data_IF_364660275772
#
_entry.id   IF_364660275772
#
_cell.length_a   1.000
_cell.length_b   1.000
_cell.length_c   1.000
_cell.angle_alpha   90.00
_cell.angle_beta   90.00
_cell.angle_gamma   90.00
#
_symmetry.space_group_name_H-M   'P 1'
#
loop_
_entity.id
_entity.type
_entity.pdbx_description
1 polymer ?
#
# COMPACT_ATOMS: atom_id res chain seq x y z
N UNK A 1 12.34 25.66 5.95
CA UNK A 1 11.97 24.46 6.95
C UNK A 1 13.17 23.66 7.67
N UNK A 2 13.41 23.53 9.07
CA UNK A 2 14.04 23.05 9.36
C UNK A 2 14.22 21.34 9.09
N UNK A 3 15.68 20.80 9.87
CA UNK A 3 15.78 19.02 9.30
C UNK A 3 14.73 18.38 9.89
N UNK A 4 13.92 17.46 8.98
CA UNK A 4 13.27 16.37 10.25
C UNK A 4 14.13 15.05 10.33
N UNK A 5 14.14 15.01 12.02
CA UNK A 5 14.99 13.97 12.44
C UNK A 5 13.64 12.31 12.53
N UNK A 6 13.92 11.51 11.68
CA UNK A 6 13.34 10.15 11.61
C UNK A 6 13.78 9.48 12.51
N UNK A 7 12.86 8.05 13.11
CA UNK A 7 13.22 7.48 13.45
C UNK A 7 12.18 6.05 12.38
N UNK A 8 12.67 5.06 11.77
CA UNK A 8 12.49 4.16 11.59
C UNK A 8 11.75 2.84 11.86
N UNK A 9 10.39 2.54 11.84
CA UNK A 9 10.46 1.12 12.40
C UNK A 9 10.57 0.38 11.33
N UNK A 10 11.00 -1.01 11.32
CA UNK A 10 10.60 -1.93 10.04
C UNK A 10 12.04 -1.53 8.89
N UNK A 11 12.91 -2.92 8.62
CA UNK A 11 14.06 -2.72 7.80
C UNK A 11 14.05 -3.81 6.59
N UNK A 12 13.05 -4.24 6.55
CA UNK A 12 12.37 -4.83 5.09
C UNK A 12 12.57 -4.02 3.91
N UNK A 13 12.01 -5.14 2.46
CA UNK A 13 12.11 -3.61 1.55
C UNK A 13 11.72 -2.49 1.02
N UNK A 14 10.95 -2.06 1.93
CA UNK A 14 10.21 -0.66 1.80
C UNK A 14 10.92 0.48 2.55
N UNK A 15 11.45 -0.11 3.89
CA UNK A 15 12.51 -0.05 5.52
C UNK A 15 13.59 0.98 4.36
N UNK A 16 14.14 -0.20 3.66
CA UNK A 16 15.74 -0.36 2.87
C UNK A 16 15.49 1.12 2.26
N UNK A 17 14.64 0.95 1.29
CA UNK A 17 13.99 1.93 0.11
C UNK A 17 14.03 3.55 1.08
N UNK A 18 13.22 3.62 2.14
CA UNK A 18 13.10 4.84 3.12
C UNK A 18 14.99 4.92 3.32
N UNK A 19 15.53 4.22 3.98
CA UNK A 19 17.51 4.48 3.57
C UNK A 19 17.88 5.33 2.76
N UNK A 20 17.67 4.43 1.80
CA UNK A 20 18.06 5.15 0.39
C UNK A 20 17.91 6.79 0.33
N UNK A 21 16.31 6.67 0.06
CA UNK A 21 15.68 8.16 -0.21
C UNK A 21 16.05 8.56 0.69
N UNK A 22 16.35 8.56 2.05
CA UNK A 22 16.74 9.75 2.81
C UNK A 22 17.99 10.33 2.89
N UNK A 23 18.96 9.55 2.22
CA UNK A 23 20.38 9.75 2.09
C UNK A 23 20.50 10.59 1.13
N UNK A 24 19.44 10.80 0.34
CA UNK A 24 19.30 11.83 -1.18
C UNK A 24 18.64 13.34 -0.50
N UNK A 25 17.98 13.18 0.31
CA UNK A 25 17.31 14.08 1.06
C UNK A 25 17.89 14.98 2.28
N UNK A 26 18.48 16.13 1.62
CA UNK A 26 18.97 17.08 2.69
C UNK A 26 18.37 17.45 3.83
N UNK A 27 16.93 17.41 3.99
CA UNK A 27 16.01 18.14 4.87
C UNK A 27 15.45 16.89 5.44
N UNK A 28 15.93 15.61 5.43
CA UNK A 28 15.56 14.90 6.32
C UNK A 28 16.53 14.20 6.96
N UNK A 29 17.21 13.81 8.17
CA UNK A 29 18.04 12.29 9.22
C UNK A 29 17.02 11.09 9.35
N UNK A 30 18.17 10.28 9.42
CA UNK A 30 17.32 9.18 10.47
C UNK A 30 18.17 9.38 11.10
N UNK A 31 17.76 9.04 12.71
CA UNK A 31 18.44 9.49 13.96
C UNK A 31 18.37 7.88 14.89
N UNK A 32 17.42 7.43 14.23
CA UNK A 32 17.04 5.97 14.84
C UNK A 32 16.43 4.65 13.72
N UNK A 33 16.88 3.41 14.01
CA UNK A 33 15.96 2.54 13.58
C UNK A 33 15.52 1.50 14.80
N UNK A 34 15.00 0.54 14.01
CA UNK A 34 14.47 -0.36 15.58
C UNK A 34 14.17 -1.33 13.82
N UNK A 35 14.39 -2.96 14.13
CA UNK A 35 13.33 -4.22 13.57
C UNK A 35 12.88 -4.97 14.76
N UNK A 36 12.03 -5.86 14.24
CA UNK A 36 12.04 -7.35 15.10
C UNK A 36 12.89 -8.29 14.40
N UNK A 37 13.09 -8.47 13.54
CA UNK A 37 14.65 -9.19 13.08
C UNK A 37 15.55 -8.82 13.84
N UNK A 38 16.19 -9.85 14.95
CA UNK A 38 16.84 -9.66 16.30
C UNK A 38 18.65 -9.65 15.40
N UNK A 39 18.65 -10.47 14.03
CA UNK A 39 19.50 -10.51 12.93
C UNK A 39 20.07 -9.23 12.67
N UNK A 40 18.90 -8.21 12.52
CA UNK A 40 19.91 -7.10 12.03
C UNK A 40 20.02 -5.95 12.86
N UNK A 41 20.15 -6.44 14.42
CA UNK A 41 20.49 -5.44 15.34
C UNK A 41 22.28 -5.14 15.61
N UNK A 42 22.65 -3.85 15.84
CA UNK A 42 23.97 -3.32 15.79
C UNK A 42 24.62 -3.44 14.59
N UNK A 43 23.48 -3.69 13.23
CA UNK A 43 24.14 -3.89 11.73
C UNK A 43 23.57 -2.23 11.38
N UNK A 44 24.68 -1.14 10.74
CA UNK A 44 24.52 -0.08 10.41
C UNK A 44 23.95 -0.05 8.98
N UNK A 45 22.87 1.04 9.09
CA UNK A 45 21.90 0.71 8.00
C UNK A 45 22.51 1.37 6.56
N UNK A 46 23.49 1.83 6.49
CA UNK A 46 23.88 2.21 5.37
C UNK A 46 24.57 0.35 4.90
N UNK A 47 25.16 0.05 5.91
CA UNK A 47 25.69 -1.43 5.69
C UNK A 47 24.65 -2.49 4.79
N UNK A 48 23.39 -2.44 5.72
CA UNK A 48 22.28 -3.26 5.27
C UNK A 48 21.74 -2.77 3.91
N UNK A 49 21.73 -2.05 3.29
CA UNK A 49 21.62 -1.25 1.63
C UNK A 49 22.43 -1.33 0.89
N UNK A 50 23.91 -2.26 1.78
CA UNK A 50 24.95 -2.08 0.35
C UNK A 50 25.51 -1.01 0.13
N UNK A 51 25.88 -0.02 1.40
CA UNK A 51 26.48 1.40 0.80
C UNK A 51 27.04 1.64 1.97
N UNK A 52 27.78 2.83 1.90
CA UNK A 52 28.79 3.42 2.95
C UNK A 52 28.04 3.53 4.24
N UNK A 53 28.60 3.36 5.68
CA UNK A 53 27.68 3.42 6.82
C UNK A 53 27.53 4.69 6.96
N UNK A 54 26.00 4.98 7.40
CA UNK A 54 25.76 6.37 7.87
C UNK A 54 25.62 6.66 9.41
N UNK A 55 26.44 5.80 10.37
CA UNK A 55 26.50 6.22 11.80
C UNK A 55 25.11 6.17 12.36
N UNK A 56 24.05 5.25 11.72
CA UNK A 56 23.18 5.14 12.69
C UNK A 56 22.81 3.13 12.72
N UNK A 57 22.58 2.68 13.60
CA UNK A 57 22.58 1.32 13.63
C UNK A 57 20.97 0.87 14.35
N UNK A 58 20.38 -0.52 13.32
CA UNK A 58 19.81 -1.18 13.63
C UNK A 58 19.81 -1.37 15.21
N UNK A 59 18.45 -0.88 16.04
CA UNK A 59 18.68 -1.09 17.28
C UNK A 59 16.91 -1.95 17.88
N UNK A 60 17.02 -2.07 19.16
CA UNK A 60 15.17 -2.36 19.77
C UNK A 60 14.44 -1.01 19.80
N UNK A 61 13.07 -1.44 19.69
CA UNK A 61 12.34 -0.03 19.44
C UNK A 61 13.03 1.15 20.61
N UNK A 62 13.08 0.43 21.74
CA UNK A 62 13.10 1.15 22.89
C UNK A 62 14.06 2.24 22.87
N UNK A 63 15.21 1.80 22.46
CA UNK A 63 16.56 2.24 21.99
C UNK A 63 16.51 3.13 21.39
N UNK A 64 15.72 3.20 20.14
CA UNK A 64 15.25 3.90 18.85
C UNK A 64 14.69 4.68 19.12
N UNK A 65 13.74 4.91 19.66
CA UNK A 65 12.79 5.82 20.61
C UNK A 65 13.46 6.91 21.66
N UNK A 66 14.36 6.63 22.34
CA UNK A 66 14.95 7.66 23.16
C UNK A 66 15.66 8.41 22.01
N UNK A 67 16.05 8.33 20.86
CA UNK A 67 16.16 9.28 20.15
C UNK A 67 15.63 10.51 19.93
N UNK A 68 16.00 11.78 19.92
CA UNK A 68 15.63 13.14 19.75
C UNK A 68 15.08 12.82 18.28
N UNK A 69 13.76 12.75 17.86
CA UNK A 69 12.91 12.96 17.13
C UNK A 69 12.06 13.54 16.77
N UNK A 70 11.48 13.34 15.71
CA UNK A 70 10.37 14.47 14.99
C UNK A 70 9.28 13.52 14.72
N UNK A 71 9.37 12.25 13.96
CA UNK A 71 8.74 11.53 12.96
C UNK A 71 8.87 10.17 13.23
N UNK A 72 8.11 9.30 13.88
CA UNK A 72 8.16 7.74 13.64
C UNK A 72 7.80 7.44 11.85
N UNK A 73 8.03 6.78 11.82
CA UNK A 73 8.09 6.06 10.18
C UNK A 73 7.82 4.61 10.36
N UNK A 74 6.75 3.90 10.42
CA UNK A 74 6.40 2.61 10.48
C UNK A 74 6.19 1.89 9.16
N UNK A 75 6.95 0.97 8.64
CA UNK A 75 6.95 -0.19 7.52
C UNK A 75 7.34 -1.53 7.73
N UNK A 76 6.34 -2.12 8.26
CA UNK A 76 7.14 -3.25 9.42
C UNK A 76 5.69 -4.86 8.35
N UNK A 77 4.15 -3.83 8.45
CA UNK A 77 2.90 -5.00 8.17
C UNK A 77 1.69 -4.45 7.41
N UNK A 78 0.94 -4.82 7.19
CA UNK A 78 -0.48 -4.38 6.69
C UNK A 78 -1.16 -4.72 7.25
N UNK A 79 -1.24 -4.85 8.75
CA UNK A 79 -2.12 -5.01 9.46
C UNK A 79 -2.42 -3.78 10.72
N UNK A 80 -3.19 -3.35 11.44
CA UNK A 80 -3.81 -2.47 11.99
C UNK A 80 -3.47 -2.75 13.31
N UNK A 81 -4.26 -4.23 13.78
CA UNK A 81 -3.34 -5.22 14.89
C UNK A 81 -1.76 -5.17 15.19
N UNK A 82 -1.34 -5.14 14.16
CA UNK A 82 0.26 -5.72 14.54
C UNK A 82 1.34 -4.28 14.34
N UNK A 83 0.15 -3.28 14.22
CA UNK A 83 1.30 -1.93 14.11
C UNK A 83 0.94 -0.92 15.07
N UNK A 84 -0.45 -1.46 15.80
CA UNK A 84 -1.23 -0.59 17.53
C UNK A 84 -0.05 -0.26 18.24
N UNK A 85 0.67 -1.14 18.63
CA UNK A 85 1.86 -0.86 19.62
C UNK A 85 2.82 -0.05 19.46
N UNK A 86 3.42 0.03 18.10
CA UNK A 86 4.46 0.60 17.67
C UNK A 86 3.51 2.16 17.71
N UNK A 87 3.01 2.18 17.08
CA UNK A 87 1.93 3.63 16.74
C UNK A 87 2.05 3.97 18.58
N UNK A 88 0.87 3.33 19.18
CA UNK A 88 1.23 4.45 20.86
C UNK A 88 2.65 4.55 21.13
N UNK A 89 3.18 3.47 21.33
CA UNK A 89 4.84 3.77 21.37
C UNK A 89 5.31 5.03 20.95
N UNK A 90 5.18 5.09 19.40
CA UNK A 90 5.81 6.78 18.74
C UNK A 90 4.85 7.64 19.52
N UNK A 91 3.51 7.73 19.61
CA UNK A 91 2.75 8.97 20.51
C UNK A 91 3.12 9.23 21.62
N UNK A 92 3.67 7.99 22.74
CA UNK A 92 4.25 8.39 23.89
C UNK A 92 5.57 8.86 24.13
N UNK A 93 6.21 9.00 23.26
CA UNK A 93 7.06 9.24 22.87
C UNK A 93 7.20 10.68 21.83
N UNK A 94 6.07 11.49 22.38
CA UNK A 94 5.86 12.61 21.55
C UNK A 94 6.40 12.63 20.05
N UNK A 95 6.39 11.96 19.61
CA UNK A 95 6.10 11.35 17.70
C UNK A 95 5.10 11.55 17.06
N UNK A 96 4.56 12.43 15.72
CA UNK A 96 4.38 12.12 15.02
C UNK A 96 4.41 10.75 14.54
N UNK A 97 3.49 9.85 13.57
CA UNK A 97 3.37 8.67 13.19
C UNK A 97 2.96 8.67 11.84
N UNK A 98 3.82 8.22 10.87
CA UNK A 98 3.15 7.97 9.76
C UNK A 98 3.45 6.25 9.66
N UNK A 99 2.61 5.31 9.05
CA UNK A 99 2.38 3.77 9.04
C UNK A 99 1.86 3.38 7.80
N UNK A 100 2.82 2.64 7.11
CA UNK A 100 2.20 2.17 5.71
C UNK A 100 1.47 1.09 5.95
N UNK A 101 1.03 0.51 6.84
CA UNK A 101 -0.18 -0.76 7.12
C UNK A 101 -1.32 -0.43 6.39
N UNK A 102 -1.75 -0.90 5.38
CA UNK A 102 -2.45 -0.98 4.62
C UNK A 102 -4.16 -0.45 5.16
N UNK A 103 -4.10 -1.51 6.21
CA UNK A 103 -5.57 -0.91 7.29
C UNK A 103 -5.44 0.46 7.80
N UNK A 104 -4.45 1.21 7.89
CA UNK A 104 -4.27 2.39 8.36
C UNK A 104 -4.71 3.41 7.11
N UNK A 105 -4.86 3.32 6.07
CA UNK A 105 -5.62 4.22 4.92
C UNK A 105 -7.05 4.56 5.46
N UNK A 106 -7.88 3.63 5.81
CA UNK A 106 -8.56 4.12 6.58
C UNK A 106 -9.51 2.88 7.62
N UNK A 107 -9.08 3.24 8.86
CA UNK A 107 -8.61 1.92 10.61
C UNK A 107 -10.11 2.31 10.94
N UNK A 108 -10.78 2.88 10.53
CA UNK A 108 -12.62 2.82 11.23
C UNK A 108 -13.35 2.05 10.94
N UNK A 109 -12.98 0.75 9.83
CA UNK A 109 -13.55 0.23 9.31
C UNK A 109 -12.97 -1.40 9.66
N UNK A 110 -11.72 -1.30 10.08
CA UNK A 110 -10.87 -2.68 9.93
C UNK A 110 -11.29 -2.94 11.71
N UNK A 111 -11.22 -1.91 12.74
CA UNK A 111 -11.40 -1.80 13.76
C UNK A 111 -11.48 -0.47 14.82
N UNK A 112 -12.86 0.16 15.25
CA UNK A 112 -13.24 1.08 14.98
C UNK A 112 -12.75 1.41 16.55
N UNK A 113 -12.35 0.36 17.67
CA UNK A 113 -12.37 1.03 19.03
C UNK A 113 -10.86 0.84 19.12
N UNK A 114 -10.01 0.08 18.35
CA UNK A 114 -8.54 0.51 18.13
C UNK A 114 -8.64 1.69 17.77
N UNK A 115 -9.24 2.17 16.33
CA UNK A 115 -8.71 3.58 15.60
C UNK A 115 -8.90 4.36 16.32
N UNK A 116 -10.32 4.27 17.62
CA UNK A 116 -10.32 5.72 17.98
C UNK A 116 -9.62 6.09 19.54
N UNK A 117 -9.30 4.35 19.83
CA UNK A 117 -7.62 4.29 21.14
C UNK A 117 -6.53 5.06 20.06
N UNK A 118 -6.52 5.25 19.22
CA UNK A 118 -5.37 5.75 18.64
C UNK A 118 -5.41 7.04 18.46
N UNK A 119 -6.68 7.81 17.85
CA UNK A 119 -6.79 9.16 17.85
C UNK A 119 -6.92 9.52 18.97
N UNK A 120 -7.50 9.01 20.17
CA UNK A 120 -8.05 10.25 21.40
C UNK A 120 -6.60 10.18 22.11
N UNK A 121 -5.54 8.91 21.81
CA UNK A 121 -4.49 8.97 22.21
C UNK A 121 -3.16 10.45 21.65
N UNK A 122 -3.41 10.11 20.68
CA UNK A 122 -3.13 11.74 19.81
C UNK A 122 -3.28 12.87 19.76
N UNK A 123 -4.34 13.15 20.64
CA UNK A 123 -4.97 14.22 20.53
C UNK A 123 -4.66 14.70 21.81
N UNK A 124 -4.41 13.69 22.76
CA UNK A 124 -4.28 14.31 24.17
C UNK A 124 -2.49 14.29 24.32
N UNK A 125 -1.24 13.42 23.01
CA UNK A 125 -0.07 13.91 23.14
C UNK A 125 0.22 15.11 22.35
N UNK A 126 -0.86 15.55 21.65
CA UNK A 126 -0.65 16.84 20.44
C UNK A 126 0.00 16.87 19.04
N UNK A 127 0.29 15.09 19.01
CA UNK A 127 0.66 14.74 17.97
C UNK A 127 -0.33 14.26 16.68
N UNK A 128 0.62 13.92 15.38
CA UNK A 128 -0.52 13.50 14.31
C UNK A 128 0.23 11.90 14.02
N UNK A 129 -1.22 10.88 13.85
CA UNK A 129 -1.15 9.71 13.09
C UNK A 129 -1.65 9.37 11.68
N UNK A 130 -0.85 9.40 10.67
CA UNK A 130 -1.36 9.06 9.23
C UNK A 130 -0.99 7.94 8.59
N UNK A 131 -1.83 7.43 8.10
CA UNK A 131 -1.57 5.93 7.15
C UNK A 131 -1.52 6.27 5.85
N UNK A 132 -0.19 5.86 5.47
CA UNK A 132 0.28 6.61 4.11
C UNK A 132 0.99 5.69 3.28
N UNK A 133 1.02 5.33 2.02
CA UNK A 133 1.28 4.14 1.44
C UNK A 133 1.17 4.74 -0.13
N UNK A 134 1.46 3.63 -1.22
CA UNK A 134 1.19 3.54 -2.29
C UNK A 134 -0.56 3.26 -2.51
N UNK A 135 -0.73 2.01 -2.20
CA UNK A 135 -2.03 1.81 -2.61
C UNK A 135 -2.39 -0.04 -1.30
N UNK A 136 -3.61 0.70 -0.81
CA UNK A 136 -4.34 2.03 -0.41
C UNK A 136 -3.48 3.24 0.22
N UNK A 137 -3.88 4.64 -0.30
CA UNK A 137 -2.88 5.57 0.09
C UNK A 137 -3.09 6.74 -0.83
N UNK A 138 -1.64 6.45 -2.19
CA UNK A 138 -1.68 8.05 -3.16
C UNK A 138 -2.26 7.47 -3.91
N UNK A 139 -2.44 6.15 -4.01
CA UNK A 139 -2.84 5.84 -5.67
C UNK A 139 -4.42 6.19 -6.11
N UNK A 140 -4.51 5.55 -5.21
CA UNK A 140 -6.62 5.57 -5.79
C UNK A 140 -7.08 6.86 -4.68
N UNK A 141 -6.69 7.00 -3.37
CA UNK A 141 -6.97 7.93 -2.44
C UNK A 141 -6.74 9.08 -2.80
N UNK A 142 -6.01 9.31 -3.03
CA UNK A 142 -5.07 10.81 -3.01
C UNK A 142 -5.05 11.49 -4.48
N UNK A 143 -4.72 10.63 -5.21
CA UNK A 143 -5.31 10.69 -6.55
C UNK A 143 -6.23 11.29 -7.40
N UNK A 144 -7.39 9.97 -6.74
CA UNK A 144 -8.68 10.11 -7.23
C UNK A 144 -9.47 11.13 -6.85
N UNK A 145 -9.07 10.98 -4.79
CA UNK A 145 -10.14 12.16 -4.54
C UNK A 145 -9.66 13.82 -4.89
N UNK A 146 -8.61 13.59 -5.45
CA UNK A 146 -7.85 15.30 -5.94
C UNK A 146 -9.04 15.15 -7.40
N UNK A 147 -8.99 14.39 -7.92
CA UNK A 147 -9.63 14.44 -9.77
C UNK A 147 -11.13 14.97 -9.20
N UNK A 148 -12.08 13.85 -8.30
CA UNK A 148 -13.10 14.27 -7.99
C UNK A 148 -13.60 15.79 -7.13
N UNK A 149 -12.24 17.06 -6.92
CA UNK A 149 -12.49 17.68 -6.63
C UNK A 149 -12.85 18.68 -7.54
N UNK A 150 -12.94 18.65 -9.13
CA UNK A 150 -13.29 19.41 -9.96
C UNK A 150 -14.29 18.90 -10.61
N UNK A 151 -15.30 17.89 -10.56
CA UNK A 151 -16.51 17.13 -10.36
C UNK A 151 -17.55 17.82 -9.86
N UNK A 152 -19.05 18.57 -10.36
CA UNK A 152 -19.62 19.04 -9.71
C UNK A 152 -20.77 18.08 -9.44
N UNK A 153 -21.53 17.03 -9.84
CA UNK A 153 -22.01 15.83 -9.10
C UNK A 153 -21.15 14.64 -9.86
N UNK A 154 -21.01 13.75 -8.94
CA UNK A 154 -20.44 12.13 -8.77
C UNK A 154 -21.42 11.41 -8.58
N UNK A 155 -21.44 10.59 -9.85
CA UNK A 155 -22.64 9.22 -10.04
C UNK A 155 -21.64 8.21 -9.88
N UNK A 156 -20.52 7.81 -10.45
CA UNK A 156 -20.08 6.69 -9.97
C UNK A 156 -18.79 6.88 -9.54
N UNK A 157 -17.50 6.07 -9.59
CA UNK A 157 -16.22 6.27 -9.69
C UNK A 157 -15.76 5.08 -9.87
N UNK A 158 -14.80 5.08 -11.13
CA UNK A 158 -14.15 3.54 -11.52
C UNK A 158 -12.56 3.97 -11.25
N UNK A 159 -11.81 3.33 -11.04
CA UNK A 159 -10.10 3.11 -10.62
C UNK A 159 -9.95 1.33 -11.23
N UNK A 160 -9.08 1.42 -12.03
CA UNK A 160 -8.54 0.38 -12.60
C UNK A 160 -6.92 0.45 -12.61
N UNK A 161 -6.39 -0.33 -12.33
CA UNK A 161 -4.73 -1.08 -12.28
C UNK A 161 -4.08 -2.00 -13.24
N UNK A 162 -3.08 -1.87 -14.16
CA UNK A 162 -2.79 -2.84 -15.09
C UNK A 162 -1.31 -2.97 -14.51
N UNK A 163 -1.10 -4.04 -14.01
CA UNK A 163 0.48 -4.23 -13.84
C UNK A 163 1.21 -5.28 -14.59
N UNK A 164 2.52 -5.12 -14.57
CA UNK A 164 3.33 -6.28 -15.27
C UNK A 164 3.95 -6.79 -13.98
N UNK A 165 4.00 -7.92 -14.02
CA UNK A 165 3.98 -9.00 -12.82
C UNK A 165 5.47 -9.71 -12.97
N UNK A 166 6.48 -9.53 -14.32
CA UNK A 166 7.02 -10.34 -14.61
C UNK A 166 8.44 -10.58 -14.02
N UNK A 167 8.30 -8.85 -13.02
CA UNK A 167 9.67 -8.86 -12.21
C UNK A 167 9.02 -9.04 -10.83
N UNK A 168 7.94 -9.75 -10.72
CA UNK A 168 7.90 -10.12 -9.24
C UNK A 168 8.59 -11.17 -8.51
N UNK A 169 8.39 -11.17 -7.22
CA UNK A 169 8.97 -12.39 -6.55
C UNK A 169 8.24 -14.02 -7.34
N UNK A 170 8.53 -15.28 -6.66
CA UNK A 170 7.94 -16.00 -7.28
C UNK A 170 6.71 -16.12 -6.05
N UNK A 171 7.53 -15.84 -4.77
CA UNK A 171 5.95 -15.96 -3.69
C UNK A 171 5.20 -15.26 -3.63
N UNK A 172 5.38 -13.70 -4.42
CA UNK A 172 4.26 -13.04 -4.80
C UNK A 172 3.28 -13.31 -5.60
N UNK A 173 4.34 -13.73 -6.48
CA UNK A 173 3.24 -14.92 -7.76
C UNK A 173 2.40 -15.56 -7.61
N UNK A 174 3.14 -16.52 -6.60
CA UNK A 174 2.19 -17.58 -6.18
C UNK A 174 0.88 -17.64 -5.49
N UNK A 175 0.94 -16.69 -4.80
CA UNK A 175 -0.11 -15.70 -3.65
C UNK A 175 -0.96 -15.10 -4.41
N UNK A 176 -0.63 -14.73 -5.89
CA UNK A 176 -1.51 -14.66 -7.16
C UNK A 176 -1.99 -15.42 -7.82
N UNK A 177 -1.78 -16.38 -7.97
CA UNK A 177 -2.47 -17.54 -8.37
C UNK A 177 -1.79 -18.14 -9.71
N UNK A 178 -0.57 -17.53 -10.44
CA UNK A 178 0.87 -17.67 -11.43
C UNK A 178 0.35 -19.26 -11.43
N UNK A 179 0.84 -19.44 -12.38
CA UNK A 179 1.10 -21.29 -12.49
C UNK A 179 0.16 -21.82 -12.03
N UNK A 180 -1.29 -21.70 -11.52
CA UNK A 180 -2.20 -22.84 -11.42
C UNK A 180 -3.30 -22.84 -12.59
N UNK A 181 -3.48 -24.29 -12.48
CA UNK A 181 -4.91 -24.93 -13.39
C UNK A 181 -6.11 -23.38 -13.32
N UNK A 182 -7.07 -23.86 -13.76
CA UNK A 182 -8.27 -23.13 -13.61
C UNK A 182 -9.23 -23.34 -12.28
N UNK A 183 -9.13 -24.66 -12.39
CA UNK A 183 -9.79 -25.69 -11.08
C UNK A 183 -8.95 -25.52 -9.62
N UNK A 184 -7.69 -25.40 -9.88
CA UNK A 184 -6.80 -25.40 -8.50
C UNK A 184 -6.63 -23.69 -8.52
N UNK A 185 -6.63 -22.74 -9.45
CA UNK A 185 -7.01 -21.38 -8.69
C UNK A 185 -7.97 -20.94 -8.18
N UNK A 186 -9.41 -21.81 -8.45
CA UNK A 186 -10.73 -21.65 -8.08
C UNK A 186 -10.30 -21.88 -6.46
N UNK A 187 -10.10 -23.26 -6.10
CA UNK A 187 -9.81 -23.86 -5.04
C UNK A 187 -9.68 -23.25 -4.06
N UNK A 188 -8.12 -22.38 -4.79
CA UNK A 188 -6.96 -21.66 -3.80
C UNK A 188 -7.76 -19.99 -3.04
N UNK A 189 -8.80 -19.51 -3.98
CA UNK A 189 -9.44 -18.34 -4.01
C UNK A 189 -10.49 -19.17 -2.92
N UNK A 190 -10.81 -19.71 -2.83
CA UNK A 190 -12.21 -20.52 -1.92
C UNK A 190 -10.72 -20.97 -0.25
N UNK A 191 -10.04 -21.23 -0.63
CA UNK A 191 -9.50 -21.40 0.78
C UNK A 191 -8.17 -20.23 0.89
N UNK A 192 -8.45 -18.76 0.53
CA UNK A 192 -8.11 -17.72 0.62
C UNK A 192 -6.49 -17.94 1.12
N UNK A 193 -5.99 -18.68 -0.08
CA UNK A 193 -4.36 -19.11 0.19
C UNK A 193 -4.36 -18.17 -1.40
N UNK A 194 -5.42 -17.94 -2.43
CA UNK A 194 -5.15 -17.30 -3.62
C UNK A 194 -5.41 -15.60 -3.44
N UNK A 195 -5.19 -14.70 -3.47
CA UNK A 195 -6.08 -12.97 -3.18
C UNK A 195 -5.48 -12.17 -4.22
N UNK A 196 -6.29 -11.18 -4.45
CA UNK A 196 -5.59 -10.24 -5.67
C UNK A 196 -5.24 -8.98 -4.82
N UNK A 197 -5.45 -7.98 -4.86
CA UNK A 197 -4.99 -6.65 -4.03
C UNK A 197 -6.07 -6.65 -2.92
N UNK A 198 -5.24 -6.32 -2.02
CA UNK A 198 -5.70 -6.07 0.04
C UNK A 198 -6.41 -4.58 -0.38
N UNK A 199 -7.30 -4.13 0.40
CA UNK A 199 -7.46 -2.62 0.19
C UNK A 199 -8.21 -2.03 -0.47
N UNK A 200 -8.97 -2.94 -1.44
CA UNK A 200 -9.81 -2.19 -1.96
C UNK A 200 -11.05 -1.60 -1.82
N UNK A 201 -11.93 -3.08 -0.55
CA UNK A 201 -13.14 -2.07 0.58
C UNK A 201 -12.66 -1.12 1.47
N UNK A 202 -11.43 -1.03 1.99
CA UNK A 202 -11.19 0.43 2.38
C UNK A 202 -10.95 1.29 1.29
N UNK A 203 -10.24 1.07 0.38
CA UNK A 203 -10.81 2.64 -1.02
C UNK A 203 -12.14 2.85 -1.27
N UNK A 204 -13.16 2.06 -1.68
CA UNK A 204 -14.54 1.87 -1.35
C UNK A 204 -15.07 2.81 -0.16
N UNK A 205 -14.85 2.10 0.75
CA UNK A 205 -15.71 3.17 2.20
C UNK A 205 -15.27 4.48 2.77
N UNK A 206 -13.41 4.69 2.41
CA UNK A 206 -13.10 5.77 2.09
C UNK A 206 -13.06 6.93 1.76
N UNK A 207 -13.99 6.41 0.30
CA UNK A 207 -14.23 7.30 -0.91
C UNK A 207 -15.68 7.92 -0.40
N UNK A 208 -16.87 6.80 0.29
CA UNK A 208 -17.85 7.10 0.52
C UNK A 208 -18.19 7.90 1.83
N UNK A 209 -17.19 7.79 2.67
CA UNK A 209 -17.28 8.21 3.76
C UNK A 209 -17.05 9.76 3.47
N UNK A 210 -15.93 9.96 2.35
CA UNK A 210 -15.53 11.25 2.05
C UNK A 210 -16.83 12.03 1.61
N UNK A 211 -17.83 11.22 0.77
CA UNK A 211 -19.31 12.09 0.31
C UNK A 211 -19.96 12.13 1.30
N UNK A 212 -20.35 11.21 2.08
CA UNK A 212 -21.05 11.25 3.20
C UNK A 212 -21.99 9.52 2.89
N UNK A 213 -22.02 9.09 1.81
CA UNK A 213 -22.56 8.14 1.52
C UNK A 213 -22.11 6.63 2.30
N UNK A 214 -23.36 5.74 2.26
CA UNK A 214 -23.20 4.77 2.81
C UNK A 214 -23.04 3.47 2.02
N UNK A 215 -21.66 2.27 2.04
CA UNK A 215 -21.84 1.16 1.26
C UNK A 215 -22.65 0.05 1.90
N UNK A 216 -23.51 -0.13 1.07
CA UNK A 216 -24.40 -1.22 1.62
C UNK A 216 -24.42 -2.82 2.10
N UNK A 217 -23.03 -3.02 0.59
CA UNK A 217 -22.72 -4.51 0.22
C UNK A 217 -21.34 -4.33 -0.46
N UNK A 218 -20.34 -4.90 -0.64
CA UNK A 218 -19.42 -5.16 -1.33
C UNK A 218 -18.79 -6.11 -2.20
N UNK A 219 -19.18 -6.46 -3.13
CA UNK A 219 -19.16 -7.87 -4.39
C UNK A 219 -17.67 -7.94 -4.63
N UNK A 220 -17.19 -8.87 -4.66
CA UNK A 220 -15.62 -9.02 -4.62
C UNK A 220 -15.22 -10.45 -5.57
N UNK A 221 -14.56 -10.32 -6.80
CA UNK A 221 -14.46 -11.30 -7.74
C UNK A 221 -13.08 -11.54 -8.30
N UNK A 222 -12.41 -12.51 -8.21
CA UNK A 222 -11.19 -13.04 -8.45
C UNK A 222 -11.66 -14.43 -9.62
N UNK A 223 -10.62 -13.84 -10.70
CA UNK A 223 -10.47 -14.54 -11.88
C UNK A 223 -9.26 -14.79 -12.67
N UNK A 224 -8.91 -16.10 -12.80
CA UNK A 224 -7.85 -16.58 -13.52
C UNK A 224 -7.68 -15.43 -14.98
N UNK A 225 -6.65 -15.60 -15.29
CA UNK A 225 -6.25 -15.14 -16.76
C UNK A 225 -5.42 -16.13 -17.39
N UNK A 226 -5.83 -17.24 -18.41
CA UNK A 226 -5.49 -18.54 -18.41
C UNK A 226 -4.43 -18.28 -19.89
N UNK A 227 -2.63 -18.69 -20.15
CA UNK A 227 -2.32 -18.40 -21.35
C UNK A 227 -2.33 -19.48 -22.14
N UNK A 228 -2.65 -19.13 -23.61
CA UNK A 228 -2.46 -19.88 -24.78
C UNK A 228 -1.21 -20.78 -25.34
N UNK A 229 -0.09 -20.51 -24.26
CA UNK A 229 1.42 -20.89 -24.76
C UNK A 229 2.48 -20.88 -23.51
N UNK A 230 3.09 -21.57 -23.55
CA UNK A 230 3.84 -21.64 -22.46
C UNK A 230 4.88 -20.25 -22.49
N UNK A 231 4.98 -19.71 -21.10
CA UNK A 231 5.69 -18.57 -20.53
C UNK A 231 6.48 -18.84 -19.36
N UNK A 232 8.10 -18.60 -19.79
CA UNK A 232 9.03 -18.17 -19.16
C UNK A 232 9.54 -16.88 -18.70
N UNK A 233 9.00 -17.13 -17.22
CA UNK A 233 10.00 -15.32 -16.83
C UNK A 233 11.21 -15.94 -15.65
N UNK A 234 11.73 -14.96 -15.49
CA UNK A 234 12.90 -14.70 -14.41
C UNK A 234 12.77 -15.75 -13.23
N UNK A 235 11.24 -15.48 -12.99
CA UNK A 235 10.46 -16.26 -11.15
C UNK A 235 9.94 -17.69 -11.43
N UNK A 236 9.04 -17.26 -12.81
CA UNK A 236 8.13 -18.58 -12.50
C UNK A 236 8.29 -19.12 -14.15
N UNK A 237 7.97 -20.35 -14.52
CA UNK A 237 7.43 -20.88 -15.54
C UNK A 237 5.86 -21.31 -15.53
N UNK A 238 5.38 -20.76 -16.82
CA UNK A 238 3.86 -21.08 -16.35
C UNK A 238 3.57 -21.71 -17.90
N UNK A 239 2.50 -23.26 -17.70
CA UNK A 239 2.33 -23.93 -19.01
C UNK A 239 1.07 -23.48 -19.58
N UNK A 240 0.68 -23.90 -21.27
CA UNK A 240 -0.36 -23.35 -21.68
C UNK A 240 -1.71 -24.15 -21.00
N UNK A 241 -2.92 -23.13 -20.67
CA UNK A 241 -3.80 -23.56 -19.95
C UNK A 241 -3.84 -23.22 -18.46
N UNK A 242 -2.77 -22.91 -18.32
CA UNK A 242 -2.50 -22.35 -16.40
C UNK A 242 -3.10 -20.57 -16.19
N UNK A 243 -3.14 -20.39 -15.62
CA UNK A 243 -2.86 -18.67 -14.85
C UNK A 243 -1.79 -18.53 -15.02
N UNK A 244 -1.78 -17.06 -16.15
CA UNK A 244 -0.41 -16.38 -16.39
C UNK A 244 -1.10 -14.40 -16.05
N UNK A 245 -1.99 -14.67 -15.11
CA UNK A 245 -2.74 -13.29 -14.80
C UNK A 245 -3.53 -13.48 -14.03
N UNK A 246 -4.64 -12.57 -13.38
CA UNK A 246 -5.94 -12.46 -12.60
C UNK A 246 -6.29 -11.08 -12.93
N UNK A 247 -7.74 -11.45 -12.69
CA UNK A 247 -8.33 -9.99 -12.72
C UNK A 247 -9.12 -9.99 -11.44
N UNK A 248 -9.19 -9.09 -10.78
CA UNK A 248 -10.05 -8.26 -9.55
C UNK A 248 -10.74 -7.36 -10.15
N UNK A 249 -12.19 -7.91 -9.79
CA UNK A 249 -12.91 -6.25 -9.52
C UNK A 249 -14.11 -6.93 -8.23
N UNK A 250 -13.88 -5.32 -7.74
CA UNK A 250 -14.13 -5.22 -6.54
C UNK A 250 -15.44 -4.05 -6.59
N UNK A 251 -16.91 -4.38 -6.58
CA UNK A 251 -17.74 -3.42 -6.57
C UNK A 251 -18.29 -2.90 -5.05
N UNK A 252 -18.74 -1.46 -4.96
CA UNK A 252 -19.21 -0.75 -3.91
C UNK A 252 -20.46 -0.64 -4.53
N UNK A 253 -21.54 -0.62 -3.59
CA UNK A 253 -23.08 -0.42 -3.99
C UNK A 253 -23.53 0.72 -2.81
N UNK A 254 -24.00 1.65 -3.65
CA UNK A 254 -24.98 2.62 -2.87
C UNK A 254 -26.50 2.87 -3.69
N UNK A 255 -27.27 2.52 -2.55
CA UNK A 255 -28.84 2.72 -2.61
C UNK A 255 -29.40 1.55 -3.94
N UNK A 256 -28.47 0.78 -3.79
CA UNK A 256 -28.97 -0.85 -4.90
C UNK A 256 -28.35 -0.60 -5.90
N UNK A 257 -27.41 0.58 -6.43
CA UNK A 257 -26.41 0.83 -7.43
C UNK A 257 -24.79 0.33 -7.26
N UNK A 258 -24.48 0.20 -8.34
CA UNK A 258 -23.20 0.41 -8.71
C UNK A 258 -22.47 1.50 -8.80
N UNK A 259 -21.54 2.15 -7.35
CA UNK A 259 -21.32 3.26 -7.08
C UNK A 259 -19.53 3.50 -7.49
N UNK A 260 -19.55 2.62 -6.68
CA UNK A 260 -17.69 2.02 -7.47
C UNK A 260 -17.04 1.26 -7.58
N UNK A 261 -16.33 0.77 -8.84
CA UNK A 261 -15.86 -0.08 -9.37
C UNK A 261 -13.92 -0.23 -8.97
N UNK A 262 -13.73 -0.76 -8.46
CA UNK A 262 -11.86 -1.18 -8.59
C UNK A 262 -11.94 -2.06 -9.43
N UNK A 263 -10.73 -2.35 -10.18
CA UNK A 263 -10.13 -3.49 -10.92
C UNK A 263 -8.58 -3.25 -10.67
N UNK A 264 -8.08 -4.66 -10.55
CA UNK A 264 -7.05 -5.36 -10.66
C UNK A 264 -6.43 -6.27 -11.45
N UNK A 265 -5.75 -5.78 -12.69
CA UNK A 265 -5.51 -6.55 -13.48
C UNK A 265 -3.74 -6.87 -13.58
N UNK A 266 -3.44 -7.91 -12.87
CA UNK A 266 -1.51 -8.36 -13.22
C UNK A 266 -1.45 -9.90 -13.77
N UNK A 267 -0.67 -9.62 -14.98
CA UNK A 267 -0.09 -10.83 -15.88
C UNK A 267 1.31 -10.08 -16.05
N UNK A 268 1.50 -11.35 -16.37
CA UNK A 268 3.41 -11.76 -16.31
C UNK A 268 3.84 -11.94 -17.80
N UNK A 269 3.30 -11.26 -18.46
CA UNK A 269 3.08 -10.37 -20.05
C UNK A 269 2.03 -10.27 -20.87
N UNK A 270 1.96 -9.01 -20.13
CA UNK A 270 1.09 -7.61 -20.55
C UNK A 270 1.04 -7.56 -22.08
N UNK A 271 2.09 -7.86 -22.68
CA UNK A 271 2.61 -7.73 -23.83
C UNK A 271 1.89 -8.64 -24.87
N UNK A 272 1.78 -9.55 -24.48
CA UNK A 272 1.06 -10.49 -25.42
C UNK A 272 -1.06 -10.56 -25.40
N UNK A 273 -1.28 -9.43 -24.47
CA UNK A 273 -2.56 -9.03 -24.29
C UNK A 273 -3.02 -7.73 -25.20
N UNK A 274 -1.36 -6.76 -25.59
CA UNK A 274 -2.02 -5.94 -25.56
C UNK A 274 -2.17 -5.21 -25.09
N UNK A 275 -1.67 -5.06 -23.85
CA UNK A 275 -1.54 -4.23 -22.80
C UNK A 275 -0.57 -3.49 -22.29
N UNK A 276 -0.28 -2.39 -21.57
CA UNK A 276 0.83 -1.49 -20.90
C UNK A 276 0.53 -1.62 -19.66
N UNK A 277 1.24 -1.65 -18.80
CA UNK A 277 1.05 -1.29 -17.74
C UNK A 277 0.56 0.55 -17.49
N UNK A 278 -0.51 0.80 -16.02
CA UNK A 278 -1.45 1.70 -16.15
C UNK A 278 -2.26 1.80 -15.29
N UNK A 279 -2.32 2.93 -14.24
CA UNK A 279 -3.12 3.59 -13.49
C UNK A 279 -4.18 4.23 -14.19
N UNK A 280 -5.91 4.26 -14.26
CA UNK A 280 -6.70 4.78 -14.93
C UNK A 280 -7.64 4.87 -13.71
N UNK A 281 -8.34 6.12 -13.96
CA UNK A 281 -9.52 6.87 -13.07
C UNK A 281 -10.75 7.36 -14.04
N UNK A 282 -11.73 6.80 -13.95
CA UNK A 282 -12.96 7.12 -14.62
C UNK A 282 -14.05 7.99 -13.20
N UNK A 283 -14.21 8.68 -13.53
CA UNK A 283 -15.25 9.62 -12.26
C UNK A 283 -16.84 10.22 -13.69
N UNK A 284 -17.99 9.31 -13.46
CA UNK A 284 -18.69 9.86 -14.01
C UNK A 284 -19.36 10.99 -12.83
N UNK A 285 -19.57 11.77 -14.09
CA UNK A 285 -20.14 13.56 -13.16
C UNK A 285 -20.73 14.38 -13.89
N UNK A 286 -21.09 15.75 -13.65
CA UNK A 286 -20.66 17.09 -14.29
C UNK A 286 -19.22 17.53 -13.69
N UNK A 287 -18.04 17.55 -14.65
CA UNK A 287 -17.91 16.86 -15.72
C UNK A 287 -17.73 15.14 -15.50
N UNK A 288 -18.06 14.11 -17.09
CA UNK A 288 -17.06 13.20 -16.70
C UNK A 288 -15.34 14.00 -17.22
N UNK A 289 -14.35 13.05 -15.97
CA UNK A 289 -13.41 12.97 -15.75
C UNK A 289 -12.44 11.66 -15.96
N UNK A 290 -11.61 11.85 -16.91
CA UNK A 290 -10.96 10.27 -17.26
C UNK A 290 -9.43 10.75 -16.76
N UNK A 291 -8.59 10.38 -15.66
CA UNK A 291 -7.27 10.43 -15.62
C UNK A 291 -6.44 9.05 -16.36
N UNK A 292 -5.35 9.07 -16.93
CA UNK A 292 -4.22 7.87 -17.02
C UNK A 292 -3.18 7.94 -16.65
N UNK A 293 -2.28 7.01 -15.96
CA UNK A 293 -1.28 7.46 -15.88
C UNK A 293 -0.24 6.42 -16.06
N UNK A 294 0.45 6.24 -17.04
CA UNK A 294 0.95 5.22 -17.82
C UNK A 294 2.63 5.63 -17.66
N UNK A 295 3.51 4.82 -17.63
CA UNK A 295 3.44 3.11 -17.30
C UNK A 295 2.80 3.05 -16.05
N UNK A 296 1.98 3.74 -15.32
CA UNK A 296 1.30 3.28 -13.96
C UNK A 296 2.84 3.56 -12.92
N UNK A 297 2.03 3.50 -11.53
CA UNK A 297 2.68 3.69 -10.38
C UNK A 297 3.51 2.40 -9.66
N UNK A 298 4.65 2.09 -9.91
CA UNK A 298 5.04 1.33 -9.52
C UNK A 298 5.61 1.46 -8.00
N UNK A 299 4.60 0.46 -7.31
CA UNK A 299 4.29 -0.25 -6.26
C UNK A 299 5.60 0.05 -5.30
N UNK A 300 6.62 -0.20 -5.68
CA UNK A 300 7.86 -0.35 -4.24
C UNK A 300 8.33 1.38 -3.95
N UNK A 301 8.42 1.97 -5.53
CA UNK A 301 9.14 3.38 -5.21
C UNK A 301 7.75 4.41 -4.66
N UNK A 302 6.52 4.03 -4.89
CA UNK A 302 5.26 4.87 -4.86
C UNK A 302 5.05 4.71 -3.03
N UNK A 303 5.26 3.46 -2.42
CA UNK A 303 4.99 3.66 -1.34
C UNK A 303 5.94 4.04 -0.31
N UNK A 304 7.20 3.94 -0.74
CA UNK A 304 8.41 5.03 -0.14
C UNK A 304 8.58 6.38 -0.47
N UNK A 305 8.17 7.01 -2.08
CA UNK A 305 8.25 8.30 -2.32
C UNK A 305 6.69 9.14 -1.37
N UNK A 306 5.47 8.14 -1.26
CA UNK A 306 4.45 8.86 -0.52
C UNK A 306 4.54 8.89 0.79
N UNK A 307 5.16 8.09 1.48
CA UNK A 307 5.74 8.12 3.30
C UNK A 307 6.60 9.44 3.26
N UNK A 308 7.98 9.46 2.27
CA UNK A 308 8.92 10.45 2.34
C UNK A 308 7.99 11.75 1.72
N UNK A 309 7.21 12.03 1.58
CA UNK A 309 6.53 13.24 0.31
C UNK A 309 5.79 13.58 1.51
N UNK A 310 4.63 12.83 2.81
CA UNK A 310 4.26 13.22 3.78
C UNK A 310 5.21 13.98 5.00
N UNK A 311 6.34 13.88 5.45
CA UNK A 311 7.36 14.27 6.22
C UNK A 311 7.17 16.03 6.39
N UNK A 312 7.20 16.58 5.11
CA UNK A 312 7.06 17.81 5.26
C UNK A 312 5.61 18.49 6.00
N UNK A 313 4.43 17.52 6.01
CA UNK A 313 3.13 18.15 6.12
C UNK A 313 2.41 17.61 7.36
#
# INVERSE_FOLDING_TARGET
>A
MGEIRLVLAGLGGVGKNIVRLAQTRHQVQIVGAYSRNESLLGHDLGELIQENPIGVEASTRYQALEAQADVLVIATTSFLAEVTDDIHAGIEAGLNVICTAEEMAFPWIVDRETAMSIHDHALREEVTVVGAGANPGYIYEVVGLALTGAAWDIESIGVQRVVDLSAFSSGVMRRLGIGYTEDTFADQVRNQAVYGHIGFGHTIRSFAARFGLEIERIEDSIEPILTEHSITSLAVEVAEGESAGLRQRTIGFVEGEPWFNAEFLGHVELGGLGLVPRDTYEISGAPNIRGVIEPGFNPQRTVTAALMNTLPH
#
